data_IF_179794198616
#
_entry.id   IF_179794198616
#
_cell.length_a   1.000
_cell.length_b   1.000
_cell.length_c   1.000
_cell.angle_alpha   90.00
_cell.angle_beta   90.00
_cell.angle_gamma   90.00
#
_symmetry.space_group_name_H-M   'P 1'
#
loop_
_entity.id
_entity.type
_entity.pdbx_description
1 polymer ?
#
# COMPACT_ATOMS: atom_id res chain seq x y z
N UNK A 1 -66.05 2.14 14.15
CA UNK A 1 -64.54 2.53 14.86
C UNK A 1 -63.15 1.94 15.19
N UNK A 2 -62.37 2.71 14.23
CA UNK A 2 -61.04 2.19 14.98
C UNK A 2 -60.61 1.49 15.77
N UNK A 3 -59.76 0.92 15.70
CA UNK A 3 -58.81 0.80 16.79
C UNK A 3 -57.78 -0.59 16.56
N UNK A 4 -56.51 0.35 15.74
CA UNK A 4 -55.33 -0.79 15.67
C UNK A 4 -54.62 -0.29 16.88
N UNK A 5 -54.16 -1.78 17.49
CA UNK A 5 -52.79 -1.58 18.32
C UNK A 5 -51.76 -2.96 18.03
N UNK A 6 -50.56 -2.38 16.88
CA UNK A 6 -49.54 -2.43 17.37
C UNK A 6 -48.59 -3.65 17.61
N UNK A 7 -48.07 -3.77 16.20
CA UNK A 7 -47.30 -5.18 16.32
C UNK A 7 -45.65 -4.45 16.89
N UNK A 8 -45.24 -4.76 17.86
CA UNK A 8 -43.88 -5.17 18.21
C UNK A 8 -42.96 -5.33 17.22
N UNK A 9 -42.72 -4.59 15.83
CA UNK A 9 -41.11 -5.22 15.54
C UNK A 9 -40.17 -5.09 16.58
N UNK A 10 -39.47 -6.26 17.28
CA UNK A 10 -38.94 -6.10 18.01
C UNK A 10 -37.08 -6.25 16.94
N UNK A 11 -36.62 -4.82 16.75
CA UNK A 11 -35.49 -4.71 16.19
C UNK A 11 -34.85 -5.13 17.06
N UNK A 12 -33.64 -6.37 16.77
CA UNK A 12 -32.56 -6.62 17.31
C UNK A 12 -31.16 -6.34 17.08
N UNK A 13 -31.80 -5.51 18.21
CA UNK A 13 -30.20 -4.55 17.81
C UNK A 13 -28.73 -5.27 18.24
N UNK A 14 -28.44 -5.83 17.56
CA UNK A 14 -26.75 -6.49 17.79
C UNK A 14 -26.23 -5.65 17.86
N UNK A 15 -26.03 -5.50 19.36
CA UNK A 15 -24.71 -4.45 19.72
C UNK A 15 -23.07 -5.16 19.18
N UNK A 16 -22.76 -4.45 18.38
CA UNK A 16 -21.30 -5.16 18.57
C UNK A 16 -20.67 -4.32 19.15
N UNK A 17 -20.43 -5.33 20.46
CA UNK A 17 -19.11 -4.87 20.88
C UNK A 17 -17.44 -4.95 20.19
N UNK A 18 -17.03 -4.32 20.21
CA UNK A 18 -15.87 -4.19 19.55
C UNK A 18 -14.58 -4.54 20.85
N UNK A 19 -14.32 -5.75 20.77
CA UNK A 19 -13.76 -5.84 21.80
C UNK A 19 -11.93 -5.15 21.10
N UNK A 20 -11.62 -4.88 21.95
CA UNK A 20 -9.53 -4.84 21.86
C UNK A 20 -9.34 -5.74 21.74
N UNK A 21 -9.22 -6.32 20.92
CA UNK A 21 -7.96 -7.68 20.69
C UNK A 21 -6.96 -7.34 20.58
N UNK A 22 -6.10 -7.43 21.63
CA UNK A 22 -4.19 -6.42 21.27
C UNK A 22 -4.18 -7.77 20.25
N UNK A 23 -3.75 -7.38 19.23
CA UNK A 23 -3.18 -8.06 18.03
C UNK A 23 -1.70 -7.87 18.73
N UNK A 24 -0.93 -9.36 18.67
CA UNK A 24 -0.27 -9.34 18.62
C UNK A 24 1.18 -8.53 17.92
N UNK A 25 1.90 -8.36 18.39
CA UNK A 25 2.50 -7.16 17.80
C UNK A 25 4.49 -7.81 17.55
N UNK A 26 4.97 -8.08 16.88
CA UNK A 26 6.53 -8.39 16.78
C UNK A 26 7.19 -6.86 16.05
N UNK A 27 7.70 -6.07 17.02
CA UNK A 27 8.61 -5.52 16.51
C UNK A 27 9.80 -5.70 15.41
N UNK A 28 10.10 -5.53 14.40
CA UNK A 28 11.65 -5.60 13.61
C UNK A 28 12.01 -4.68 13.37
N UNK A 29 13.38 -4.86 13.72
CA UNK A 29 14.51 -3.94 13.29
C UNK A 29 15.86 -4.73 12.59
N UNK A 30 16.40 -3.90 11.35
CA UNK A 30 17.28 -4.35 10.48
C UNK A 30 18.95 -4.64 11.66
N UNK A 31 19.21 -6.16 11.53
CA UNK A 31 20.78 -6.30 12.18
C UNK A 31 21.46 -4.95 12.37
N UNK A 32 21.74 -4.71 11.09
CA UNK A 32 22.92 -3.37 10.58
C UNK A 32 22.34 -2.01 10.77
N UNK A 33 20.86 -1.84 11.20
CA UNK A 33 20.37 -0.61 10.99
C UNK A 33 20.96 0.52 11.91
N UNK A 34 21.03 2.04 11.28
CA UNK A 34 21.56 2.90 11.40
C UNK A 34 20.32 4.08 11.14
N UNK A 35 21.14 5.37 11.73
CA UNK A 35 20.58 6.72 11.73
C UNK A 35 20.47 6.71 9.75
N UNK A 36 19.55 7.20 9.64
CA UNK A 36 19.10 7.50 8.39
C UNK A 36 18.65 6.92 7.23
N UNK A 37 19.06 5.74 7.81
CA UNK A 37 18.60 4.31 6.43
C UNK A 37 17.16 4.55 6.11
N UNK A 38 16.13 4.57 7.46
CA UNK A 38 14.83 4.86 6.92
C UNK A 38 14.26 3.42 6.54
N UNK A 39 14.64 2.57 7.17
CA UNK A 39 14.19 0.88 7.28
C UNK A 39 12.35 1.07 7.86
N UNK A 40 11.59 0.37 6.47
CA UNK A 40 10.35 0.35 6.62
C UNK A 40 9.60 1.51 5.70
N UNK A 41 10.44 1.87 4.85
CA UNK A 41 10.04 3.08 3.84
C UNK A 41 8.68 2.50 2.96
N UNK A 42 9.34 1.17 2.34
CA UNK A 42 8.11 0.39 1.76
C UNK A 42 8.39 -1.38 2.53
N UNK A 43 6.87 -1.87 2.55
CA UNK A 43 6.77 -2.90 2.93
C UNK A 43 5.52 -4.02 1.57
N UNK A 44 6.13 -5.44 1.68
CA UNK A 44 5.56 -6.63 0.95
C UNK A 44 5.41 -7.20 1.94
N UNK A 45 4.37 -8.14 2.35
CA UNK A 45 4.22 -9.61 2.70
C UNK A 45 3.67 -10.72 1.86
N UNK A 46 4.27 -11.92 1.98
CA UNK A 46 3.51 -12.96 0.95
C UNK A 46 4.05 -14.26 1.91
N UNK A 47 2.51 -14.73 2.46
CA UNK A 47 2.51 -15.68 3.20
C UNK A 47 3.39 -15.64 4.36
N UNK A 48 5.01 -16.34 4.53
CA UNK A 48 5.70 -16.09 5.63
C UNK A 48 6.64 -15.47 5.27
N UNK A 49 6.77 -14.96 4.06
CA UNK A 49 7.88 -13.70 3.95
C UNK A 49 7.48 -12.04 3.85
N UNK A 50 8.20 -11.90 4.19
CA UNK A 50 8.31 -10.40 4.47
C UNK A 50 9.32 -9.74 3.97
N UNK A 51 9.12 -8.57 3.24
CA UNK A 51 10.53 -7.77 2.27
C UNK A 51 10.22 -6.28 2.70
N UNK A 52 11.18 -5.75 3.60
CA UNK A 52 11.09 -4.36 3.83
C UNK A 52 12.22 -3.78 3.72
N UNK A 53 11.93 -2.24 2.64
CA UNK A 53 12.63 -1.71 1.99
C UNK A 53 13.18 -0.49 2.98
N UNK A 54 15.04 -0.40 2.93
CA UNK A 54 15.24 0.97 3.57
C UNK A 54 16.24 1.66 2.27
N UNK A 55 15.59 2.65 1.87
CA UNK A 55 16.23 3.39 0.71
C UNK A 55 17.37 4.35 0.30
N UNK A 56 17.55 4.39 2.12
CA UNK A 56 19.11 4.98 2.32
C UNK A 56 20.17 4.06 2.93
N UNK A 57 19.61 2.89 3.00
CA UNK A 57 20.32 2.20 3.63
C UNK A 57 22.10 1.97 3.09
N UNK A 58 22.90 1.82 4.24
CA UNK A 58 24.28 1.59 3.61
C UNK A 58 24.04 0.07 2.73
N UNK A 59 25.58 -0.09 1.99
CA UNK A 59 25.95 -1.25 1.85
C UNK A 59 26.94 -1.59 2.31
N UNK A 60 28.13 -2.55 2.05
CA UNK A 60 29.40 -2.86 2.89
C UNK A 60 30.73 -1.93 2.28
N UNK A 61 30.14 -0.88 1.13
CA UNK A 61 31.35 -0.39 0.18
C UNK A 61 31.03 1.37 -0.09
N UNK A 62 29.04 0.92 -0.16
CA UNK A 62 29.02 2.09 -0.83
C UNK A 62 27.82 2.97 -0.04
N UNK A 63 27.52 4.07 0.27
CA UNK A 63 26.74 4.82 1.05
C UNK A 63 25.31 5.47 0.76
N UNK A 64 24.42 4.97 1.20
CA UNK A 64 22.84 5.47 1.00
C UNK A 64 22.56 4.77 -0.31
N UNK A 65 23.01 3.95 -0.50
CA UNK A 65 22.40 2.86 -2.03
C UNK A 65 21.45 2.00 -1.95
N UNK A 66 20.83 2.26 -0.82
CA UNK A 66 20.12 1.60 -0.37
C UNK A 66 19.75 0.04 -0.26
N UNK A 67 18.89 -0.67 0.53
CA UNK A 67 18.70 -1.97 0.32
C UNK A 67 17.25 -2.21 0.76
N UNK A 68 16.94 -3.64 0.33
CA UNK A 68 15.91 -3.98 1.22
C UNK A 68 15.91 -5.31 2.03
N UNK A 69 15.10 -6.11 2.98
CA UNK A 69 15.42 -7.14 4.22
C UNK A 69 14.52 -8.04 3.62
N UNK A 70 14.78 -9.03 3.83
CA UNK A 70 13.95 -10.18 3.90
C UNK A 70 13.80 -10.71 4.96
N UNK A 71 12.32 -10.81 5.74
CA UNK A 71 12.36 -11.58 6.63
C UNK A 71 11.38 -12.75 6.76
N UNK A 72 11.72 -13.91 7.51
CA UNK A 72 11.03 -15.16 7.09
C UNK A 72 10.39 -15.49 8.57
N UNK A 73 9.37 -16.22 8.29
CA UNK A 73 8.44 -16.27 9.44
C UNK A 73 8.92 -17.75 10.34
N UNK A 74 9.57 -17.82 11.28
CA UNK A 74 10.06 -19.44 11.51
C UNK A 74 9.43 -19.91 13.13
N UNK A 75 9.93 -20.69 13.60
CA UNK A 75 8.77 -21.36 15.10
C UNK A 75 8.94 -20.51 16.26
N UNK A 76 9.89 -19.28 16.10
CA UNK A 76 10.23 -18.47 17.30
C UNK A 76 9.65 -17.27 17.17
N UNK A 77 9.11 -16.75 16.14
CA UNK A 77 8.39 -15.57 15.20
C UNK A 77 9.71 -15.15 13.71
N UNK A 78 9.44 -14.01 13.42
CA UNK A 78 9.73 -13.01 12.37
C UNK A 78 11.46 -13.32 12.52
N UNK A 79 12.14 -13.39 11.92
CA UNK A 79 13.61 -13.42 11.48
C UNK A 79 14.65 -12.68 10.64
N UNK A 80 15.37 -11.82 10.49
CA UNK A 80 16.35 -11.42 9.41
C UNK A 80 16.62 -12.74 8.66
N UNK A 81 16.31 -12.94 6.96
CA UNK A 81 17.01 -13.96 6.29
C UNK A 81 17.83 -13.46 5.77
N UNK A 82 17.41 -12.35 4.87
CA UNK A 82 18.96 -11.73 4.05
C UNK A 82 18.74 -10.20 3.52
N UNK A 83 19.94 -9.62 3.43
CA UNK A 83 19.92 -8.19 3.27
C UNK A 83 20.08 -8.26 1.57
N UNK A 84 19.27 -7.32 0.21
CA UNK A 84 19.09 -7.68 -0.51
C UNK A 84 19.44 -6.25 -1.01
N UNK A 85 20.86 -6.15 -2.21
CA UNK A 85 21.64 -4.97 -2.80
C UNK A 85 21.80 -5.12 -4.07
N UNK A 86 22.15 -3.93 -4.70
CA UNK A 86 21.84 -3.74 -6.04
C UNK A 86 23.51 -4.15 -6.27
N UNK A 87 23.61 -5.39 -7.61
CA UNK A 87 24.56 -5.41 -8.08
C UNK A 87 24.86 -5.09 -9.63
N UNK A 88 25.77 -3.46 -10.03
CA UNK A 88 26.23 -3.13 -9.62
C UNK A 88 25.12 -2.07 -8.26
N UNK A 89 25.82 -1.70 -7.63
CA UNK A 89 25.11 -0.57 -6.52
C UNK A 89 25.83 0.46 -6.79
N UNK A 90 25.09 1.79 -6.41
CA UNK A 90 26.15 3.61 -6.67
C UNK A 90 25.31 3.99 -5.79
N UNK A 91 26.33 5.03 -5.60
CA UNK A 91 25.69 5.79 -3.99
C UNK A 91 24.49 7.09 -4.79
N UNK A 92 23.56 7.00 -3.30
CA UNK A 92 22.39 7.79 -3.43
C UNK A 92 21.24 7.26 -4.74
N UNK A 93 21.58 5.87 -4.78
CA UNK A 93 20.38 5.06 -5.19
C UNK A 93 19.40 4.98 -4.22
N UNK A 94 18.06 4.61 -4.49
CA UNK A 94 16.95 4.59 -3.85
C UNK A 94 16.34 2.91 -3.60
N UNK A 95 17.37 2.05 -3.42
CA UNK A 95 17.15 0.79 -3.76
C UNK A 95 16.22 0.50 -2.45
N UNK A 96 14.98 -0.25 -2.35
CA UNK A 96 13.77 -0.57 -1.51
C UNK A 96 13.13 0.65 -1.50
N UNK A 97 13.18 1.77 -1.68
CA UNK A 97 12.09 3.12 -1.70
C UNK A 97 10.62 2.49 -2.31
N UNK A 98 10.37 1.28 -3.19
CA UNK A 98 9.59 0.48 -3.28
C UNK A 98 10.13 -0.61 -3.21
N UNK A 99 8.65 -1.76 -2.93
CA UNK A 99 9.03 -2.98 -3.15
C UNK A 99 7.75 -3.63 -3.39
N UNK A 100 8.12 -4.90 -4.37
CA UNK A 100 6.94 -5.89 -4.44
C UNK A 100 7.85 -7.56 -3.99
N UNK A 101 6.56 -8.11 -3.52
CA UNK A 101 6.91 -9.57 -2.84
C UNK A 101 5.43 -10.24 -3.94
N UNK A 102 6.24 -11.48 -4.13
CA UNK A 102 5.62 -12.80 -4.79
C UNK A 102 6.04 -13.76 -4.54
N UNK A 103 5.54 -14.80 -3.84
CA UNK A 103 6.37 -16.23 -3.91
C UNK A 103 8.39 -15.87 -3.28
N UNK A 104 8.74 -16.37 -4.57
CA UNK A 104 10.11 -16.44 -4.36
C UNK A 104 10.52 -15.28 -5.27
N UNK A 105 10.09 -14.23 -5.78
CA UNK A 105 10.26 -12.88 -6.36
C UNK A 105 9.92 -11.50 -5.73
N UNK A 106 11.14 -11.02 -5.53
CA UNK A 106 11.40 -9.56 -4.96
C UNK A 106 11.54 -8.35 -5.81
N UNK A 107 10.75 -7.61 -6.02
CA UNK A 107 11.42 -6.42 -7.00
C UNK A 107 11.51 -5.35 -5.88
N UNK A 108 12.60 -4.43 -6.27
CA UNK A 108 13.16 -3.05 -5.36
C UNK A 108 13.26 -2.47 -6.41
N UNK A 109 12.53 -0.61 -6.13
CA UNK A 109 12.75 0.52 -7.26
C UNK A 109 13.85 1.08 -6.90
N UNK A 110 14.48 1.71 -7.79
CA UNK A 110 15.45 2.44 -7.86
C UNK A 110 15.17 3.92 -8.28
N UNK A 111 13.87 4.35 -7.68
CA UNK A 111 13.96 5.62 -8.20
C UNK A 111 14.95 7.07 -9.11
N UNK A 112 16.01 6.60 -8.26
CA UNK A 112 16.86 7.41 -8.64
C UNK A 112 18.32 7.06 -9.68
N UNK A 113 18.30 5.94 -10.08
CA UNK A 113 18.98 5.34 -11.07
C UNK A 113 19.37 5.98 -12.43
N UNK A 114 20.26 6.10 -12.56
CA UNK A 114 20.57 7.11 -13.79
C UNK A 114 20.95 6.31 -15.22
N UNK A 115 20.40 5.40 -15.12
CA UNK A 115 20.90 4.73 -16.26
C UNK A 115 20.14 5.00 -17.67
N UNK A 116 19.49 5.41 -17.90
CA UNK A 116 19.03 6.17 -18.88
C UNK A 116 18.69 8.05 -18.85
N UNK A 117 19.30 8.31 -17.99
CA UNK A 117 19.29 9.93 -17.81
C UNK A 117 19.30 9.83 -16.17
N UNK A 118 19.66 10.80 -15.46
CA UNK A 118 19.77 11.64 -14.38
C UNK A 118 18.24 10.53 -13.87
N UNK A 119 17.99 10.55 -12.26
CA UNK A 119 16.64 10.17 -12.09
C UNK A 119 15.86 9.40 -12.84
N UNK A 120 16.27 8.84 -14.11
CA UNK A 120 15.34 7.54 -14.85
C UNK A 120 15.33 6.76 -13.97
N UNK A 121 15.51 6.33 -13.13
CA UNK A 121 14.99 5.09 -12.45
C UNK A 121 15.20 3.89 -12.83
N UNK A 122 15.23 2.34 -11.97
CA UNK A 122 15.02 1.13 -12.16
C UNK A 122 14.38 0.46 -11.57
N UNK A 123 14.64 -0.68 -11.57
CA UNK A 123 13.76 -2.05 -11.02
C UNK A 123 14.68 -3.20 -10.81
N UNK A 124 15.04 -3.52 -9.48
CA UNK A 124 15.86 -4.57 -9.35
C UNK A 124 15.32 -6.16 -9.22
N UNK A 125 15.13 -7.07 -9.70
CA UNK A 125 14.91 -8.34 -10.03
C UNK A 125 15.69 -9.37 -9.18
N UNK A 126 14.91 -9.59 -8.13
CA UNK A 126 15.72 -10.91 -6.73
C UNK A 126 14.22 -12.22 -7.27
N UNK A 127 15.55 -12.83 -6.88
CA UNK A 127 14.41 -14.48 -7.21
C UNK A 127 15.16 -15.37 -5.93
N UNK A 128 14.33 -16.50 -5.14
CA UNK A 128 15.23 -16.97 -4.47
C UNK A 128 15.18 -18.34 -4.82
N UNK A 129 16.01 -19.43 -4.37
CA UNK A 129 16.83 -20.85 -5.11
C UNK A 129 16.71 -21.58 -3.35
N UNK A 130 16.16 -22.50 -2.98
CA UNK A 130 16.71 -22.92 -1.31
C UNK A 130 16.55 -21.70 -0.54
N UNK A 131 17.38 -21.24 -0.14
CA UNK A 131 17.89 -19.86 1.01
C UNK A 131 18.09 -18.65 0.41
N UNK A 132 18.75 -18.88 -0.58
CA UNK A 132 19.70 -17.91 -0.98
C UNK A 132 18.54 -17.35 -2.36
N UNK A 133 18.79 -15.59 -1.92
CA UNK A 133 18.40 -14.63 -3.34
C UNK A 133 19.13 -14.02 -3.97
N UNK A 134 19.22 -14.13 -4.86
CA UNK A 134 19.62 -13.25 -6.20
C UNK A 134 19.03 -12.44 -7.54
N UNK A 135 19.97 -11.80 -7.15
CA UNK A 135 19.63 -10.79 -8.65
C UNK A 135 19.54 -11.22 -10.29
N UNK A 136 18.49 -10.99 -10.38
CA UNK A 136 18.23 -11.90 -11.71
C UNK A 136 18.31 -10.73 -12.99
N UNK A 137 17.75 -9.34 -12.89
CA UNK A 137 18.07 -8.64 -13.69
C UNK A 137 17.52 -6.95 -13.10
N UNK A 138 18.05 -6.38 -13.99
CA UNK A 138 17.65 -4.54 -13.78
C UNK A 138 16.31 -4.37 -14.63
N UNK A 139 15.44 -4.19 -14.91
CA UNK A 139 14.64 -3.83 -15.54
C UNK A 139 14.57 -1.74 -15.52
N UNK A 140 14.60 -1.66 -16.97
CA UNK A 140 14.62 0.35 -16.90
C UNK A 140 12.93 0.11 -18.31
N UNK A 141 12.97 1.72 -18.40
CA UNK A 141 12.40 1.86 -19.07
C UNK A 141 12.62 1.56 -20.87
N UNK A 142 11.90 1.22 -21.30
CA UNK A 142 12.54 1.02 -22.95
C UNK A 142 12.56 2.01 -23.70
N UNK A 143 11.95 2.97 -23.35
CA UNK A 143 11.42 4.89 -23.40
C UNK A 143 12.37 5.83 -22.80
N UNK A 144 12.97 4.75 -21.26
CA UNK A 144 13.22 6.07 -20.36
C UNK A 144 14.09 7.24 -20.40
N UNK A 145 13.59 8.23 -19.75
CA UNK A 145 15.01 9.39 -19.89
C UNK A 145 14.62 10.04 -17.97
N UNK A 146 15.53 11.31 -18.71
CA UNK A 146 15.62 12.06 -16.79
C UNK A 146 15.01 12.51 -16.36
N UNK A 147 14.70 12.18 -14.95
CA UNK A 147 13.54 12.26 -14.30
C UNK A 147 12.25 11.33 -14.41
N UNK A 148 12.20 10.30 -15.47
CA UNK A 148 10.76 9.63 -15.29
C UNK A 148 10.55 8.91 -13.91
N UNK A 149 11.48 8.47 -13.13
CA UNK A 149 11.17 7.56 -11.84
C UNK A 149 10.97 6.35 -11.88
N UNK A 150 10.92 5.57 -12.77
CA UNK A 150 10.61 4.33 -13.22
C UNK A 150 11.30 3.71 -11.95
N UNK A 151 10.06 3.08 -11.29
CA UNK A 151 10.01 2.04 -10.42
C UNK A 151 9.79 2.78 -8.87
N UNK A 152 8.97 4.02 -9.42
CA UNK A 152 8.72 4.64 -8.16
C UNK A 152 7.24 3.87 -7.64
N UNK A 153 6.64 2.97 -8.57
CA UNK A 153 5.30 2.26 -7.34
C UNK A 153 5.27 1.02 -8.37
N UNK A 154 5.55 -0.19 -7.82
CA UNK A 154 5.62 -1.61 -8.49
C UNK A 154 4.56 -2.74 -8.07
N UNK A 155 3.03 -3.70 -8.97
CA UNK A 155 2.48 -4.20 -8.41
C UNK A 155 2.87 -6.26 -9.06
N UNK A 156 2.88 -6.85 -8.62
CA UNK A 156 3.59 -8.03 -8.81
C UNK A 156 2.20 -9.10 -8.77
N UNK A 157 2.16 -10.01 -9.64
CA UNK A 157 1.53 -11.07 -9.64
C UNK A 157 2.62 -12.13 -10.02
N UNK A 158 2.06 -13.77 -10.02
CA UNK A 158 2.85 -14.86 -10.77
C UNK A 158 3.40 -14.50 -12.35
N UNK A 159 2.51 -14.10 -12.72
CA UNK A 159 2.54 -13.42 -14.50
C UNK A 159 2.83 -12.39 -14.61
N UNK A 160 2.61 -11.43 -14.10
CA UNK A 160 2.43 -9.52 -14.56
C UNK A 160 3.22 -8.62 -13.48
N UNK A 161 4.17 -7.65 -13.96
CA UNK A 161 4.41 -6.95 -13.54
C UNK A 161 4.68 -5.67 -14.00
N UNK A 162 3.33 -4.97 -12.82
CA UNK A 162 3.54 -3.50 -13.73
C UNK A 162 4.52 -2.03 -12.76
N UNK A 163 5.09 -1.30 -13.51
CA UNK A 163 6.15 -0.43 -12.58
C UNK A 163 5.54 0.76 -13.27
N UNK A 164 5.09 1.69 -12.32
CA UNK A 164 5.05 3.40 -13.10
C UNK A 164 6.60 4.23 -12.94
N UNK A 165 6.21 4.86 -13.84
CA UNK A 165 6.84 5.66 -14.27
C UNK A 165 6.25 7.15 -14.17
N UNK A 166 5.53 7.74 -13.03
CA UNK A 166 5.01 9.24 -13.12
C UNK A 166 5.27 10.27 -13.47
N UNK A 167 6.81 10.36 -13.89
CA UNK A 167 6.92 11.54 -14.59
C UNK A 167 7.27 11.52 -16.00
N UNK A 168 7.17 10.58 -16.49
CA UNK A 168 7.34 10.14 -17.75
C UNK A 168 6.39 11.09 -18.76
N UNK A 169 7.06 11.82 -20.15
CA UNK A 169 6.24 12.20 -21.08
C UNK A 169 5.18 11.60 -21.45
N UNK A 170 4.01 11.82 -21.60
CA UNK A 170 3.40 9.87 -21.97
C UNK A 170 1.90 10.51 -22.38
N UNK A 171 1.22 11.51 -22.90
CA UNK A 171 1.98 12.28 -24.29
C UNK A 171 2.09 13.64 -23.60
N UNK A 172 1.77 14.47 -22.49
CA UNK A 172 2.79 15.59 -22.37
C UNK A 172 2.92 15.08 -20.99
N UNK A 173 4.09 16.48 -20.76
CA UNK A 173 5.06 16.47 -19.81
C UNK A 173 4.36 16.25 -18.36
N UNK A 174 5.20 15.21 -18.09
CA UNK A 174 4.84 14.41 -16.35
C UNK A 174 3.50 13.87 -16.44
N UNK A 175 2.89 13.59 -17.46
CA UNK A 175 1.39 12.60 -17.75
C UNK A 175 1.97 11.52 -17.27
N UNK A 176 2.88 10.73 -16.95
CA UNK A 176 2.94 9.65 -16.18
C UNK A 176 2.83 8.18 -17.21
N UNK A 177 3.30 7.35 -17.08
CA UNK A 177 2.75 5.81 -17.90
C UNK A 177 2.72 5.04 -16.38
N UNK A 178 2.74 3.42 -16.69
CA UNK A 178 2.43 2.54 -16.12
C UNK A 178 3.07 1.47 -17.37
N UNK A 179 4.35 0.66 -17.00
CA UNK A 179 4.47 -0.48 -17.95
C UNK A 179 4.83 -1.92 -17.74
N UNK A 180 4.13 -2.57 -18.30
CA UNK A 180 3.38 -3.92 -17.81
C UNK A 180 4.51 -4.77 -18.86
N UNK A 181 5.05 -5.85 -17.84
CA UNK A 181 5.95 -6.91 -17.79
C UNK A 181 5.27 -8.61 -18.01
N UNK A 182 5.64 -9.20 -18.80
CA UNK A 182 5.20 -10.57 -18.38
C UNK A 182 6.44 -11.61 -18.27
N UNK A 183 6.24 -12.75 -17.82
CA UNK A 183 7.18 -13.38 -17.24
C UNK A 183 7.30 -14.53 -18.37
N UNK A 184 8.54 -14.70 -18.90
CA UNK A 184 8.90 -15.89 -20.39
C UNK A 184 10.01 -16.17 -19.72
N UNK A 185 9.94 -17.77 -19.63
CA UNK A 185 11.32 -18.45 -19.31
C UNK A 185 12.28 -18.04 -18.39
N UNK A 186 11.75 -17.87 -17.27
CA UNK A 186 12.37 -17.16 -16.09
C UNK A 186 12.82 -15.66 -16.19
N UNK A 187 12.54 -14.80 -17.01
CA UNK A 187 12.26 -13.59 -17.21
C UNK A 187 11.55 -12.91 -17.50
N UNK A 188 11.02 -11.30 -16.68
CA UNK A 188 10.62 -10.69 -17.32
C UNK A 188 10.55 -9.81 -18.60
N UNK A 189 9.76 -9.83 -19.28
CA UNK A 189 10.08 -9.39 -20.56
C UNK A 189 8.72 -8.20 -20.77
N UNK A 190 9.06 -6.80 -21.37
CA UNK A 190 8.43 -6.02 -21.63
C UNK A 190 7.22 -6.40 -22.24
N UNK A 191 5.80 -6.34 -22.17
CA UNK A 191 4.61 -6.09 -22.68
C UNK A 191 4.10 -5.00 -23.05
N UNK A 192 3.88 -4.16 -22.54
CA UNK A 192 2.95 -2.60 -23.07
C UNK A 192 3.29 -1.95 -22.04
N UNK A 193 3.22 -0.54 -22.48
CA UNK A 193 2.72 0.84 -22.00
C UNK A 193 1.36 1.17 -21.93
N UNK A 194 1.13 1.34 -20.58
CA UNK A 194 -0.15 1.98 -20.65
C UNK A 194 0.18 3.49 -20.01
N UNK A 195 -1.45 4.22 -20.66
CA UNK A 195 -0.82 5.97 -20.55
C UNK A 195 -2.54 6.02 -20.60
N UNK A 196 -2.91 7.18 -19.48
CA UNK A 196 -4.28 7.53 -19.87
C UNK A 196 -4.84 7.84 -21.28
N UNK A 197 -6.02 7.55 -21.68
CA UNK A 197 -6.85 8.27 -22.88
C UNK A 197 -6.90 9.39 -22.63
N UNK A 198 -6.61 10.53 -21.64
CA UNK A 198 -7.32 11.79 -21.21
C UNK A 198 -6.04 12.57 -20.38
N UNK A 199 -5.08 11.61 -20.35
CA UNK A 199 -3.77 12.06 -19.59
C UNK A 199 -3.08 13.84 -19.84
N UNK A 200 -3.18 14.21 -19.01
CA UNK A 200 -3.02 15.78 -19.29
C UNK A 200 -1.57 16.18 -18.89
N UNK A 201 -1.10 17.71 -18.83
CA UNK A 201 0.26 17.55 -18.19
C UNK A 201 0.27 17.75 -16.44
N UNK A 202 1.60 16.81 -15.83
CA UNK A 202 1.23 17.07 -14.68
C UNK A 202 0.43 16.25 -13.74
N UNK A 203 -0.09 15.29 -14.17
CA UNK A 203 -1.49 14.33 -14.03
C UNK A 203 -0.99 13.38 -13.27
N UNK A 204 0.61 13.09 -13.43
CA UNK A 204 1.47 11.56 -12.68
C UNK A 204 0.71 10.32 -12.82
N UNK A 205 0.40 9.84 -14.07
CA UNK A 205 -0.46 8.30 -14.12
C UNK A 205 0.40 7.34 -13.78
N UNK A 206 0.48 6.62 -13.15
CA UNK A 206 1.64 5.54 -12.58
C UNK A 206 2.47 6.10 -11.52
N UNK A 207 2.05 7.25 -10.78
CA UNK A 207 2.09 7.50 -8.86
C UNK A 207 1.94 6.26 -7.76
N UNK A 208 1.09 5.77 -8.45
CA UNK A 208 0.54 3.99 -7.24
C UNK A 208 -0.13 3.37 -8.48
N UNK A 209 0.28 1.90 -8.56
CA UNK A 209 -0.08 1.05 -9.56
C UNK A 209 -1.02 -0.40 -8.10
N UNK A 210 -1.36 -1.31 -8.65
CA UNK A 210 -2.14 -2.20 -8.24
C UNK A 210 -2.52 -3.54 -9.36
N UNK A 211 -2.34 -4.76 -8.66
CA UNK A 211 -2.56 -5.43 -10.36
C UNK A 211 -3.03 -6.81 -8.76
N UNK A 212 -4.38 -7.41 -9.36
CA UNK A 212 -5.13 -8.70 -9.23
C UNK A 212 -5.31 -9.35 -10.16
N UNK A 213 -4.84 -10.78 -10.57
CA UNK A 213 -5.05 -11.20 -12.01
C UNK A 213 -4.92 -10.49 -13.17
N UNK A 214 -6.54 -10.05 -13.70
CA UNK A 214 -6.38 -9.03 -15.66
C UNK A 214 -6.38 -8.11 -15.32
N UNK A 215 -6.92 -7.91 -13.92
CA UNK A 215 -6.86 -6.14 -13.40
C UNK A 215 -5.89 -5.36 -13.05
N UNK A 216 -5.59 -4.09 -14.32
CA UNK A 216 -4.57 -3.27 -13.31
C UNK A 216 -5.46 -1.94 -12.86
N UNK A 217 -5.16 -1.23 -11.70
CA UNK A 217 -5.41 0.07 -11.25
C UNK A 217 -4.35 0.57 -11.52
N UNK A 218 -4.07 2.05 -12.02
CA UNK A 218 -2.99 3.09 -11.95
C UNK A 218 -3.47 4.10 -11.39
N UNK A 219 -2.93 5.07 -10.54
CA UNK A 219 -2.99 6.32 -10.18
C UNK A 219 -2.57 7.65 -11.00
N UNK A 220 -3.45 8.39 -10.93
CA UNK A 220 -2.74 10.05 -11.33
C UNK A 220 -3.89 10.91 -9.85
N UNK A 221 -2.52 11.11 -9.34
CA UNK A 221 -3.24 11.73 -7.89
C UNK A 221 -3.22 13.46 -8.13
N UNK A 222 -2.97 14.02 -9.80
CA UNK A 222 -2.71 15.32 -9.51
C UNK A 222 -4.16 15.61 -10.62
N UNK A 223 -4.44 14.66 -11.25
CA UNK A 223 -5.37 14.62 -12.05
C UNK A 223 -6.41 15.72 -11.65
N UNK A 224 -6.86 16.53 -12.85
CA UNK A 224 -7.92 18.16 -11.96
C UNK A 224 -9.45 18.12 -12.60
N UNK A 225 -10.16 17.04 -13.45
CA UNK A 225 -11.03 16.74 -13.97
C UNK A 225 -12.34 17.92 -13.00
N UNK A 226 -12.67 16.79 -11.58
CA UNK A 226 -13.58 17.71 -10.57
C UNK A 226 -13.21 18.66 -10.43
N UNK A 227 -11.56 18.50 -9.63
CA UNK A 227 -11.54 19.86 -8.81
C UNK A 227 -10.05 19.73 -9.15
N UNK A 228 -9.05 21.00 -9.41
CA UNK A 228 -7.52 21.07 -9.29
C UNK A 228 -7.20 20.19 -8.18
N UNK A 229 -6.44 19.39 -8.79
CA UNK A 229 -5.50 18.05 -8.20
C UNK A 229 -6.11 17.18 -7.22
N UNK A 230 -8.11 17.15 -7.48
CA UNK A 230 -8.31 16.00 -7.23
C UNK A 230 -8.36 14.74 -7.00
N UNK A 231 -7.58 14.41 -8.45
CA UNK A 231 -6.85 13.30 -8.85
C UNK A 231 -8.11 11.52 -9.51
N UNK A 232 -7.78 10.96 -9.59
CA UNK A 232 -8.32 10.04 -10.60
C UNK A 232 -7.56 8.39 -10.53
N UNK A 233 -7.96 7.32 -10.54
CA UNK A 233 -7.77 6.09 -10.89
C UNK A 233 -8.17 5.34 -11.80
N UNK A 234 -7.45 4.94 -12.96
CA UNK A 234 -7.75 4.28 -14.41
C UNK A 234 -7.70 2.86 -13.98
N UNK A 235 -8.70 1.79 -14.66
CA UNK A 235 -8.61 0.52 -14.46
C UNK A 235 -8.43 -0.12 -15.93
N UNK A 236 -7.69 -0.68 -15.95
CA UNK A 236 -7.10 -1.97 -17.06
C UNK A 236 -7.42 -3.01 -16.90
N UNK A 237 -8.10 -3.49 -17.80
CA UNK A 237 -8.65 -5.11 -18.34
C UNK A 237 -7.45 -6.13 -19.09
N UNK A 238 -6.58 -7.31 -18.68
CA UNK A 238 -6.62 -7.74 -20.11
C UNK A 238 -7.38 -8.57 -20.35
N UNK A 239 -7.90 -8.62 -21.82
CA UNK A 239 -8.28 -9.62 -22.61
C UNK A 239 -7.44 -10.64 -22.99
N UNK A 240 -7.00 -11.13 -22.70
CA UNK A 240 -5.94 -12.48 -23.15
C UNK A 240 -4.59 -11.37 -23.86
N UNK A 241 -5.01 -11.09 -25.07
CA UNK A 241 -3.77 -10.49 -25.81
C UNK A 241 -3.48 -9.05 -25.38
N UNK A 242 -4.29 -7.67 -25.00
CA UNK A 242 -4.11 -6.52 -24.68
C UNK A 242 -4.94 -6.03 -23.45
N UNK A 243 -4.18 -4.91 -22.97
CA UNK A 243 -4.31 -4.47 -21.75
C UNK A 243 -5.75 -3.20 -22.15
N UNK A 244 -6.76 -3.28 -21.71
CA UNK A 244 -7.81 -2.10 -22.30
C UNK A 244 -8.20 -1.34 -21.10
N UNK A 245 -8.52 0.08 -21.08
CA UNK A 245 -8.99 0.95 -20.72
C UNK A 245 -10.10 1.01 -19.97
N UNK A 246 -10.65 0.42 -19.08
CA UNK A 246 -12.34 -0.15 -18.72
C UNK A 246 -12.84 0.97 -18.27
N UNK A 247 -12.31 1.40 -17.08
CA UNK A 247 -12.99 2.64 -16.80
C UNK A 247 -11.78 4.04 -16.17
N UNK A 248 -12.56 5.21 -15.71
CA UNK A 248 -11.98 6.21 -14.83
C UNK A 248 -12.80 6.45 -13.14
N UNK A 249 -12.16 6.32 -12.55
CA UNK A 249 -12.40 5.93 -11.20
C UNK A 249 -12.04 7.33 -10.14
N UNK A 250 -13.16 8.13 -10.10
CA UNK A 250 -13.11 9.31 -9.18
C UNK A 250 -13.54 9.34 -7.70
N UNK A 251 -13.54 10.14 -6.82
CA UNK A 251 -14.47 10.60 -6.26
C UNK A 251 -15.59 11.14 -6.16
N UNK A 252 -16.64 10.94 -6.49
CA UNK A 252 -18.12 11.34 -6.29
C UNK A 252 -18.08 12.86 -5.82
N UNK A 253 -17.13 13.07 -4.45
CA UNK A 253 -16.87 14.13 -3.53
C UNK A 253 -15.47 14.71 -3.61
N UNK A 254 -14.85 14.43 -4.68
CA UNK A 254 -13.38 14.55 -4.84
C UNK A 254 -13.37 16.51 -4.57
N UNK A 255 -12.08 17.13 -3.74
CA UNK A 255 -12.28 18.09 -3.74
C UNK A 255 -10.58 18.76 -3.92
N UNK A 256 -10.48 20.38 -4.16
CA UNK A 256 -9.36 20.34 -3.95
C UNK A 256 -8.16 19.76 -3.34
N UNK A 257 -7.13 19.45 -4.23
CA UNK A 257 -5.84 18.86 -3.58
C UNK A 257 -5.81 17.67 -2.67
N UNK A 258 -7.38 17.22 -3.13
CA UNK A 258 -7.88 15.94 -2.13
C UNK A 258 -6.81 14.59 -2.53
N UNK A 259 -6.00 14.42 -3.61
CA UNK A 259 -4.85 14.10 -4.23
C UNK A 259 -5.39 12.15 -4.11
N UNK A 260 -6.42 12.00 -5.21
CA UNK A 260 -7.13 10.78 -4.68
C UNK A 260 -6.51 10.03 -5.88
N UNK A 261 -6.21 8.57 -5.79
CA UNK A 261 -5.62 7.78 -6.02
C UNK A 261 -3.70 7.96 -6.04
N UNK A 262 -3.51 7.99 -4.90
CA UNK A 262 -1.79 8.50 -4.88
C UNK A 262 -1.78 6.75 -3.83
N UNK A 263 -2.68 6.39 -3.34
CA UNK A 263 -2.26 4.93 -2.95
C UNK A 263 -3.24 4.06 -3.75
N UNK A 264 -2.91 3.12 -4.25
CA UNK A 264 -4.33 2.26 -4.45
C UNK A 264 -4.43 0.49 -4.28
N UNK A 265 -5.08 0.01 -3.58
CA UNK A 265 -5.25 -1.82 -3.68
C UNK A 265 -6.25 -2.15 -3.94
N UNK A 266 -5.72 -3.67 -4.93
CA UNK A 266 -6.86 -4.04 -5.38
C UNK A 266 -6.72 -5.46 -4.83
N UNK A 267 -8.28 -6.15 -4.78
CA UNK A 267 -8.31 -7.67 -4.64
C UNK A 267 -9.57 -8.08 -4.89
N UNK A 268 -9.83 -8.96 -6.55
CA UNK A 268 -10.44 -9.22 -7.43
C UNK A 268 -11.31 -8.10 -7.35
N UNK A 269 -12.52 -8.08 -7.54
CA UNK A 269 -13.57 -6.95 -7.97
C UNK A 269 -13.85 -5.95 -7.08
N UNK A 270 -12.46 -5.80 -6.25
CA UNK A 270 -12.63 -4.48 -4.89
C UNK A 270 -11.96 -3.88 -5.05
N UNK A 271 -11.43 -2.94 -4.74
CA UNK A 271 -10.45 -1.59 -5.20
C UNK A 271 -10.79 -0.55 -4.16
N UNK A 272 -9.51 -0.36 -3.49
CA UNK A 272 -9.40 0.57 -2.07
C UNK A 272 -8.99 1.75 -2.37
N UNK A 273 -9.44 2.62 -2.17
CA UNK A 273 -8.42 3.90 -2.99
C UNK A 273 -8.27 5.28 -1.97
N UNK A 274 -6.78 5.93 -2.01
CA UNK A 274 -6.95 6.70 -0.56
C UNK A 274 -7.11 8.35 -1.11
N UNK A 275 -7.58 9.24 -0.87
CA UNK A 275 -7.27 10.89 -0.73
C UNK A 275 -7.31 11.21 0.60
N UNK A 276 -5.62 11.19 0.96
CA UNK A 276 -5.33 11.65 2.33
C UNK A 276 -5.41 12.97 2.69
N UNK A 277 -5.44 13.96 1.83
CA UNK A 277 -5.95 15.22 1.85
C UNK A 277 -7.03 15.85 1.74
N UNK A 278 -8.18 14.78 1.56
CA UNK A 278 -9.63 14.75 1.50
C UNK A 278 -9.99 15.82 2.71
N UNK A 279 -10.79 17.25 2.44
CA UNK A 279 -11.07 17.72 3.49
C UNK A 279 -12.99 17.12 4.11
N UNK A 280 -13.06 16.89 5.77
CA UNK A 280 -14.24 16.63 5.77
C UNK A 280 -14.83 17.22 6.76
N UNK A 281 -16.22 17.81 6.36
CA UNK A 281 -17.16 18.77 7.08
C UNK A 281 -17.23 18.28 8.35
N UNK A 282 -17.03 18.99 9.33
CA UNK A 282 -16.85 18.63 10.31
C UNK A 282 -16.13 18.41 11.04
N UNK A 283 -15.12 17.88 10.72
CA UNK A 283 -13.48 17.05 11.38
C UNK A 283 -12.51 17.88 11.15
N UNK A 284 -12.84 18.71 9.72
CA UNK A 284 -11.41 19.58 8.93
C UNK A 284 -10.28 19.54 7.99
N UNK A 285 -9.63 19.93 7.70
CA UNK A 285 -8.53 19.88 6.65
C UNK A 285 -7.72 18.83 6.56
N UNK A 286 -7.67 18.16 5.06
CA UNK A 286 -6.42 17.01 5.59
C UNK A 286 -6.60 15.65 6.18
N UNK A 287 -7.84 15.55 6.64
CA UNK A 287 -8.37 14.39 7.41
C UNK A 287 -8.45 13.44 7.04
N UNK A 288 -8.85 13.48 5.30
CA UNK A 288 -8.17 12.19 4.90
C UNK A 288 -9.47 11.18 4.75
N UNK A 289 -9.21 10.59 3.54
CA UNK A 289 -10.57 9.20 3.18
C UNK A 289 -10.19 8.50 2.26
N UNK A 290 -10.45 6.94 2.67
CA UNK A 290 -10.27 6.19 1.79
C UNK A 290 -11.93 5.66 1.45
N UNK A 291 -11.68 4.90 -0.37
CA UNK A 291 -13.20 5.23 -0.90
C UNK A 291 -12.66 3.51 -1.39
N UNK A 292 -14.21 2.63 -1.47
CA UNK A 292 -14.21 1.55 -1.85
C UNK A 292 -15.02 1.60 -3.81
N UNK A 293 -14.26 0.93 -4.18
CA UNK A 293 -14.96 0.81 -5.72
C UNK A 293 -15.09 -0.79 -5.23
N UNK A 294 -16.54 -1.14 -6.37
CA UNK A 294 -17.04 -2.62 -6.33
C UNK A 294 -17.14 -2.74 -8.06
N UNK A 295 -16.93 -3.68 -8.19
CA UNK A 295 -16.62 -3.85 -9.75
C UNK A 295 -18.01 -5.27 -10.04
N UNK A 296 -19.04 -4.83 -10.73
CA UNK A 296 -19.91 -5.91 -11.01
C UNK A 296 -20.76 -5.67 -12.43
N UNK A 297 -20.26 -6.92 -13.09
CA UNK A 297 -20.62 -7.03 -14.61
C UNK A 297 -20.03 -5.94 -15.48
N UNK A 298 -18.35 -5.97 -15.11
CA UNK A 298 -17.89 -5.11 -15.42
C UNK A 298 -17.48 -3.39 -15.42
N UNK A 299 -18.75 -2.96 -14.31
CA UNK A 299 -18.62 -1.71 -14.27
C UNK A 299 -18.35 -1.53 -12.29
N UNK A 300 -17.35 -0.74 -12.13
CA UNK A 300 -16.44 -0.05 -10.93
C UNK A 300 -17.90 1.22 -10.84
N UNK A 301 -18.50 1.21 -9.16
CA UNK A 301 -18.91 1.41 -8.82
C UNK A 301 -18.47 2.07 -7.19
N UNK A 302 -18.58 3.77 -7.18
CA UNK A 302 -18.02 3.69 -5.84
C UNK A 302 -19.59 2.88 -4.33
N UNK A 303 -18.55 2.48 -4.29
CA UNK A 303 -19.79 2.01 -3.09
C UNK A 303 -20.25 2.40 -1.50
N UNK A 304 -18.81 3.02 -0.78
CA UNK A 304 -18.54 3.81 0.33
C UNK A 304 -17.41 4.43 0.31
N UNK A 305 -17.61 5.53 1.03
CA UNK A 305 -16.13 6.52 1.85
C UNK A 305 -15.90 5.68 3.05
N UNK A 306 -15.12 5.96 3.62
CA UNK A 306 -14.59 5.43 4.75
C UNK A 306 -14.09 6.55 5.53
N UNK A 307 -13.74 6.58 6.61
CA UNK A 307 -13.21 7.61 7.70
C UNK A 307 -12.87 7.03 8.97
N UNK A 308 -11.82 7.78 9.56
CA UNK A 308 -11.49 7.02 11.08
C UNK A 308 -12.53 7.50 12.02
N UNK A 309 -13.36 6.84 12.30
CA UNK A 309 -14.45 7.21 13.66
C UNK A 309 -13.84 8.16 14.56
N UNK A 310 -12.77 8.57 14.85
CA UNK A 310 -12.31 9.76 15.90
C UNK A 310 -11.10 10.32 15.20
N UNK A 311 -11.36 10.49 13.74
CA UNK A 311 -10.71 11.49 12.84
C UNK A 311 -10.29 13.24 13.62
N UNK A 312 -9.66 14.11 13.45
CA UNK A 312 -8.81 15.11 13.60
C UNK A 312 -8.62 15.41 12.38
N UNK A 313 -8.39 16.63 12.16
CA UNK A 313 -8.01 17.71 10.92
C UNK A 313 -6.76 17.16 11.22
N UNK A 314 -6.08 17.27 9.86
CA UNK A 314 -4.62 16.86 9.67
C UNK A 314 -4.05 15.34 10.01
N UNK A 315 -5.10 14.22 10.61
CA UNK A 315 -4.44 12.98 10.60
C UNK A 315 -3.83 12.52 9.31
N UNK A 316 -4.44 12.58 8.25
CA UNK A 316 -4.09 12.31 6.74
C UNK A 316 -4.85 10.49 6.86
N UNK A 317 -5.49 10.85 7.24
CA UNK A 317 -6.53 9.20 6.76
C UNK A 317 -6.24 8.72 5.29
N UNK A 318 -5.98 7.39 5.75
CA UNK A 318 -5.48 7.05 4.23
C UNK A 318 -4.10 6.96 3.40
N UNK A 319 -3.38 7.55 4.22
CA UNK A 319 -1.99 7.33 4.02
C UNK A 319 -1.14 6.55 3.55
N UNK A 320 -1.92 5.07 3.87
CA UNK A 320 -1.39 4.23 3.27
C UNK A 320 -2.67 3.21 3.68
N UNK A 321 -3.12 2.39 2.20
CA UNK A 321 -4.06 1.82 2.64
C UNK A 321 -4.06 -0.27 1.49
N UNK A 322 -4.19 -0.68 2.21
CA UNK A 322 -3.67 -2.29 1.72
C UNK A 322 -5.28 -3.13 1.99
N UNK A 323 -5.53 -4.20 1.20
CA UNK A 323 -6.91 -4.87 1.49
C UNK A 323 -6.97 -6.35 0.95
N UNK A 324 -7.38 -7.12 1.51
CA UNK A 324 -7.56 -8.68 1.42
C UNK A 324 -8.86 -9.25 1.31
N UNK A 325 -9.12 -10.08 0.88
CA UNK A 325 -10.81 -10.52 0.42
C UNK A 325 -11.96 -9.75 1.52
N UNK A 326 -11.28 -9.57 2.84
CA UNK A 326 -12.89 -9.28 3.62
C UNK A 326 -11.96 -8.66 4.81
N UNK A 327 -10.64 -7.56 4.06
CA UNK A 327 -10.24 -6.91 4.99
C UNK A 327 -9.33 -5.98 5.06
N UNK A 328 -9.54 -4.48 5.31
CA UNK A 328 -8.73 -3.51 4.46
C UNK A 328 -8.08 -2.65 6.38
N UNK A 329 -7.09 -2.56 5.66
CA UNK A 329 -6.38 -2.09 6.51
C UNK A 329 -6.03 -0.55 6.26
N UNK A 330 -6.28 0.82 6.77
CA UNK A 330 -6.01 2.05 6.07
C UNK A 330 -5.02 2.85 7.28
N UNK A 331 -4.22 3.53 7.16
CA UNK A 331 -3.37 4.26 8.25
C UNK A 331 -3.85 5.86 7.91
N UNK A 332 -3.49 6.36 9.40
CA UNK A 332 -3.89 7.80 9.89
C UNK A 332 -2.17 8.32 10.45
N UNK A 333 -1.10 8.72 9.06
CA UNK A 333 -0.07 8.64 9.51
C UNK A 333 0.26 9.78 10.78
N UNK A 334 -0.37 10.82 10.80
CA UNK A 334 -0.41 12.22 12.05
C UNK A 334 -1.22 11.98 12.77
N UNK A 335 -2.11 10.85 12.80
CA UNK A 335 -2.71 10.86 14.53
C UNK A 335 -1.90 10.63 15.33
N UNK A 336 -2.59 11.35 16.72
CA UNK A 336 -2.02 11.93 17.65
C UNK A 336 -2.11 10.51 19.19
N UNK A 337 -2.27 9.32 18.20
CA UNK A 337 -2.82 8.32 19.34
C UNK A 337 -1.87 8.26 20.60
N UNK A 338 -0.53 8.17 20.50
CA UNK A 338 0.33 8.16 21.16
C UNK A 338 1.48 8.92 21.52
N UNK A 339 1.09 10.73 21.22
CA UNK A 339 1.94 11.39 21.39
C UNK A 339 1.60 11.75 20.01
N UNK A 340 1.66 13.31 19.45
CA UNK A 340 2.00 14.04 17.95
C UNK A 340 2.50 13.33 17.52
N UNK A 341 1.33 12.95 15.99
CA UNK A 341 2.17 12.38 14.83
C UNK A 341 2.87 10.61 15.13
N UNK A 342 2.49 10.24 16.64
CA UNK A 342 2.47 8.84 16.67
C UNK A 342 2.31 8.01 15.77
N UNK A 343 0.82 8.22 14.77
CA UNK A 343 0.42 7.63 13.73
C UNK A 343 -0.58 6.25 14.57
N UNK A 344 -1.80 5.83 13.77
CA UNK A 344 -2.62 5.14 13.86
C UNK A 344 -3.04 3.90 12.35
N UNK A 345 -3.47 2.84 12.71
CA UNK A 345 -3.91 1.87 11.83
C UNK A 345 -5.22 1.83 12.13
N UNK A 346 -6.07 1.56 11.34
CA UNK A 346 -7.64 1.53 11.61
C UNK A 346 -8.04 0.42 10.43
N UNK A 347 -8.50 -0.72 10.93
CA UNK A 347 -9.28 -2.08 10.55
C UNK A 347 -10.64 -1.56 10.43
N UNK A 348 -10.78 -2.42 9.20
CA UNK A 348 -12.41 -2.46 8.32
C UNK A 348 -12.65 -3.59 7.70
N UNK A 349 -13.40 -4.33 8.05
CA UNK A 349 -14.15 -5.90 7.90
C UNK A 349 -15.27 -5.56 7.43
N UNK A 350 -15.15 -6.67 5.41
CA UNK A 350 -16.62 -6.83 5.23
C UNK A 350 -17.71 -7.64 5.65
N UNK A 351 -18.49 -6.99 5.71
CA UNK A 351 -19.90 -7.71 6.24
C UNK A 351 -20.78 -7.32 5.29
N UNK A 352 -21.47 -8.31 4.42
CA UNK A 352 -22.21 -8.34 3.35
C UNK A 352 -21.56 -7.63 2.05
N UNK A 353 -22.16 -6.59 1.64
CA UNK A 353 -21.70 -5.70 0.57
C UNK A 353 -21.24 -4.14 1.15
N UNK A 354 -20.82 -4.31 2.49
CA UNK A 354 -20.65 -3.03 3.61
C UNK A 354 -19.18 -3.30 4.24
N UNK A 355 -18.46 -2.85 4.25
CA UNK A 355 -17.09 -2.50 5.04
C UNK A 355 -17.48 -1.70 6.41
N UNK A 356 -17.28 -2.65 7.45
CA UNK A 356 -17.03 -1.71 8.72
C UNK A 356 -16.10 -1.78 9.80
N UNK A 357 -16.02 -0.35 10.28
CA UNK A 357 -14.58 -0.34 11.35
C UNK A 357 -14.72 -0.96 12.30
N UNK A 358 -13.62 -2.10 12.69
CA UNK A 358 -13.81 -2.75 13.50
C UNK A 358 -12.87 -3.05 14.92
N UNK A 359 -11.26 -2.19 14.14
CA UNK A 359 -10.37 -1.82 15.41
C UNK A 359 -9.37 -0.82 14.90
N UNK A 360 -8.74 0.02 16.04
CA UNK A 360 -7.57 0.59 15.57
C UNK A 360 -6.63 -0.01 16.70
N UNK A 361 -5.75 0.09 16.08
CA UNK A 361 -4.16 -0.48 15.78
C UNK A 361 -2.96 0.80 15.84
N UNK A 362 -2.77 0.74 16.96
CA UNK A 362 -0.73 1.95 17.68
C UNK A 362 -0.40 0.93 17.97
N UNK A 363 1.20 1.38 17.76
CA UNK A 363 2.20 0.92 18.51
C UNK A 363 2.02 1.05 19.81
N UNK A 364 2.53 0.05 20.60
CA UNK A 364 2.76 -0.08 22.10
C UNK A 364 3.98 0.94 22.61
N UNK A 365 4.75 1.10 21.94
CA UNK A 365 5.95 2.00 22.03
C UNK A 365 6.17 2.76 21.28
N UNK A 366 4.55 3.22 20.59
CA UNK A 366 4.94 4.56 19.99
C UNK A 366 4.97 6.01 20.33
N UNK A 367 6.35 6.51 19.58
CA UNK A 367 6.35 8.09 20.12
C UNK A 367 6.26 8.79 19.12
N UNK A 368 5.84 10.40 19.53
CA UNK A 368 5.68 11.16 19.01
C UNK A 368 6.68 11.31 17.44
N UNK A 369 6.24 11.58 16.61
CA UNK A 369 6.45 11.95 14.84
C UNK A 369 7.06 10.14 14.51
N UNK A 370 7.16 9.34 15.46
CA UNK A 370 6.93 7.46 14.49
C UNK A 370 6.26 7.54 13.00
N UNK A 371 5.40 8.23 12.92
CA UNK A 371 4.58 8.02 11.81
C UNK A 371 3.97 6.91 11.62
N UNK A 372 3.67 5.97 12.79
CA UNK A 372 3.27 4.76 12.48
C UNK A 372 2.42 4.63 11.76
N UNK A 373 1.83 3.42 10.69
CA UNK A 373 1.36 3.39 9.71
C UNK A 373 1.72 4.40 8.39
N UNK A 374 3.20 4.22 7.99
CA UNK A 374 3.70 5.26 7.18
C UNK A 374 3.59 4.45 5.71
N UNK A 375 3.82 2.81 5.71
CA UNK A 375 2.94 2.13 4.62
C UNK A 375 2.50 0.50 5.60
N UNK A 376 1.38 0.05 4.56
CA UNK A 376 1.02 -1.09 4.86
C UNK A 376 1.11 -2.63 3.75
N UNK A 377 1.08 -3.56 4.46
CA UNK A 377 1.30 -4.10 3.70
C UNK A 377 0.45 -5.30 4.22
N UNK A 378 -0.70 -6.04 3.31
CA UNK A 378 -1.50 -7.54 4.38
C UNK A 378 -1.18 -8.67 3.08
N UNK A 379 -1.40 -9.84 3.95
CA UNK A 379 -1.63 -11.21 3.76
C UNK A 379 -3.19 -11.41 4.19
N UNK A 380 -3.41 -12.71 4.01
CA UNK A 380 -4.55 -13.29 4.27
C UNK A 380 -4.10 -13.68 6.17
N UNK A 381 -3.03 -13.76 6.69
CA UNK A 381 -2.35 -14.13 8.11
C UNK A 381 -1.95 -13.11 9.01
N UNK A 382 -1.18 -12.28 8.09
CA UNK A 382 -0.11 -11.28 8.67
C UNK A 382 -0.43 -9.85 7.50
N UNK A 383 -0.05 -8.70 8.74
CA UNK A 383 0.53 -7.20 8.03
C UNK A 383 1.44 -6.83 8.26
N UNK A 384 1.83 -5.92 7.96
CA UNK A 384 3.15 -4.94 8.46
C UNK A 384 2.64 -3.10 8.40
N UNK A 385 2.89 -2.85 9.56
CA UNK A 385 2.48 -1.40 9.72
C UNK A 385 4.24 -1.41 9.95
N UNK A 386 4.47 0.12 9.07
CA UNK A 386 5.97 0.61 9.08
C UNK A 386 6.12 2.16 10.09
N UNK A 387 7.41 2.24 10.06
CA UNK A 387 7.32 3.45 11.07
C UNK A 387 8.89 3.84 10.74
N UNK A 388 8.81 4.76 9.39
CA UNK A 388 10.18 4.67 9.43
C UNK A 388 11.08 5.98 9.87
N UNK A 389 10.52 6.72 10.62
CA UNK A 389 11.04 7.57 11.16
C UNK A 389 11.29 7.53 13.04
N UNK A 390 11.08 6.31 12.83
CA UNK A 390 11.59 5.47 14.36
C UNK A 390 13.33 5.38 14.59
N UNK A 391 13.50 5.56 15.75
CA UNK A 391 15.08 6.56 16.02
C UNK A 391 15.35 5.26 17.49
N UNK A 392 15.23 3.87 17.00
CA UNK A 392 15.53 2.59 18.05
C UNK A 392 17.20 2.41 17.73
N UNK A 393 17.54 2.55 16.48
CA UNK A 393 19.46 2.37 16.54
C UNK A 393 19.71 3.91 15.54
N UNK A 394 19.14 4.98 16.07
CA UNK A 394 19.42 6.44 15.87
C UNK A 394 18.47 7.10 14.85
N UNK A 395 18.24 8.28 14.41
CA UNK A 395 17.34 8.82 14.24
C UNK A 395 16.75 8.80 12.79
N UNK A 396 15.55 8.61 12.48
CA UNK A 396 14.89 7.83 11.70
C UNK A 396 16.09 6.59 10.57
N UNK A 397 16.33 5.55 11.35
CA UNK A 397 16.99 4.03 11.59
C UNK A 397 15.43 3.38 11.18
N UNK A 398 14.00 3.12 11.77
CA UNK A 398 13.49 2.68 11.00
C UNK A 398 12.92 1.56 11.82
N UNK A 399 11.11 1.37 11.54
CA UNK A 399 11.04 -0.14 12.48
C UNK A 399 10.04 -0.63 11.26
N UNK A 400 9.69 -1.31 11.37
CA UNK A 400 8.19 -2.40 11.20
C UNK A 400 7.62 -3.17 12.33
N UNK A 401 6.07 -3.61 12.37
CA UNK A 401 5.70 -4.20 13.13
C UNK A 401 4.71 -5.36 12.42
N UNK A 402 5.65 -6.36 12.51
CA UNK A 402 4.21 -7.55 12.10
C UNK A 402 3.45 -8.15 12.59
N UNK A 403 1.79 -8.13 12.17
CA UNK A 403 0.69 -8.20 12.94
C UNK A 403 -0.02 -9.64 12.59
N UNK A 404 -0.32 -10.01 13.47
CA UNK A 404 -0.93 -11.29 13.40
C UNK A 404 -2.24 -11.20 13.16
N UNK A 405 -3.48 -11.86 12.57
CA UNK A 405 -4.76 -11.21 12.39
C UNK A 405 -5.55 -12.78 12.81
N UNK A 406 -5.10 -13.70 12.92
CA UNK A 406 -5.35 -15.00 13.34
C UNK A 406 -6.10 -15.21 14.85
N UNK A 407 -6.08 -13.79 15.59
CA UNK A 407 -6.75 -13.55 16.81
C UNK A 407 -8.18 -12.49 16.91
N UNK A 408 -8.90 -12.57 15.82
CA UNK A 408 -9.54 -12.10 15.50
C UNK A 408 -10.82 -12.82 15.52
N UNK A 409 -11.05 -14.54 15.38
CA UNK A 409 -12.57 -15.05 15.81
C UNK A 409 -12.64 -14.79 17.16
N UNK A 410 -13.59 -14.13 17.86
CA UNK A 410 -14.59 -14.14 19.14
C UNK A 410 -13.91 -15.61 19.55
N UNK A 411 -13.77 -15.51 20.75
CA UNK A 411 -14.20 -16.28 22.05
C UNK A 411 -15.58 -16.80 21.92
N UNK A 412 -15.92 -17.17 21.67
CA UNK A 412 -17.51 -17.70 22.24
C UNK A 412 -17.13 -18.15 23.65
N UNK A 413 -17.64 -17.39 24.34
CA UNK A 413 -17.87 -17.71 25.90
C UNK A 413 -19.20 -18.56 26.51
N UNK A 414 -18.12 -19.83 25.78
CA UNK A 414 -19.02 -20.81 26.98
C UNK A 414 -19.67 -20.74 28.39
N UNK A 415 -20.20 -19.67 28.41
CA UNK A 415 -21.19 -19.87 29.55
C UNK A 415 -21.77 -21.14 30.12
N UNK A 416 -21.22 -21.72 30.66
CA UNK A 416 -22.41 -23.50 30.95
C UNK A 416 -23.21 -22.62 32.44
N UNK A 417 -24.31 -22.36 32.02
CA UNK A 417 -25.54 -22.22 33.11
C UNK A 417 -25.59 -23.66 33.78
N UNK A 418 -24.97 -23.51 34.78
CA UNK A 418 -25.09 -24.62 36.12
C UNK A 418 -26.65 -23.60 36.80
N UNK A 419 -27.40 -24.17 36.23
CA UNK A 419 -28.93 -24.66 37.14
C UNK A 419 -28.38 -25.10 38.65
N UNK A 420 -28.68 -24.51 39.54
CA UNK A 420 -29.13 -25.72 40.58
C UNK A 420 -30.44 -24.79 41.70
#
# INVERSE_FOLDING_TARGET
MKSGALLKVLSCLTLLVASQGEANQQKLLPHDGKADDSFGFSVAVDGKTALIGAFKADTKTIQNAGAAYVYALGSNGWYQQAKLVAEPAFSEDTLGGNVALKNNMAMLGVSRRDSRGKDSGAVVVFEKQGNTWTQKQILTAIDGKAGDVFGQSIALTERFLVIGAPHSDAPHKDSGSAYVYTRENGAWQYQTKLTAKDGAADDLFGISVAIDGNTILVGADLHDEIAQEAGAVYAYEFDGKQWQQQAKLMAKDGGHTDIFGVRVALRGDTALISARRDDIEGVGEDAGSAYIFERTDGKWTQTQKLVAPDAHADDRFARGVTLSNDTALISAMHHDANGSNAGAVYMYKKQGSQWHYTSKIVAKDGKIDDRFGWNLALSNQHAIVAAPHRDDNGNSSGAVYMLDLEGSKAVASNRHDKVK
#
